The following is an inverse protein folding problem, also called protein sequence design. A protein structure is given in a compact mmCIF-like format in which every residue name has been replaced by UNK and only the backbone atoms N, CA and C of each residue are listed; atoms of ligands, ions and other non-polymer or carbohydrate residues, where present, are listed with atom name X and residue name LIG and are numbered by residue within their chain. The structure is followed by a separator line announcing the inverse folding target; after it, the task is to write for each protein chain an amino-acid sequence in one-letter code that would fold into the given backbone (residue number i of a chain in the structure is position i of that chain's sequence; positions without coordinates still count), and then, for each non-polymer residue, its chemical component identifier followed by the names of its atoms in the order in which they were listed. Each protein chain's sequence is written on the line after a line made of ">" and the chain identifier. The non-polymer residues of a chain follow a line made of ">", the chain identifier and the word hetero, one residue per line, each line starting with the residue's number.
data_IF_922426120554
#
_entry.id   IF_922426120554
#
_cell.length_a   1.000
_cell.length_b   1.000
_cell.length_c   1.000
_cell.angle_alpha   90.00
_cell.angle_beta   90.00
_cell.angle_gamma   90.00
#
_symmetry.space_group_name_H-M   'P 1'
#
loop_
_entity.id
_entity.type
_entity.pdbx_description
1 polymer ?
#
# COMPACT_ATOMS: atom_id res chain seq x y z
N UNK A 1 -20.85 39.63 45.91
CA UNK A 1 -20.00 38.69 45.28
C UNK A 1 -18.91 37.89 46.47
N UNK A 2 -18.82 36.49 46.09
CA UNK A 2 -17.92 35.79 47.00
C UNK A 2 -16.71 36.03 46.60
N UNK A 3 -15.74 37.03 46.85
CA UNK A 3 -14.19 37.06 46.21
C UNK A 3 -13.36 35.50 46.01
N UNK A 4 -13.01 35.61 44.95
CA UNK A 4 -12.33 34.27 44.25
C UNK A 4 -10.91 34.31 44.89
N UNK A 5 -10.52 33.20 45.70
CA UNK A 5 -8.61 33.43 45.82
C UNK A 5 -8.31 32.52 44.79
N UNK A 6 -6.75 32.86 44.46
CA UNK A 6 -6.18 32.28 43.82
C UNK A 6 -6.14 31.21 43.67
N UNK A 7 -5.91 30.44 44.76
CA UNK A 7 -6.24 28.67 44.93
C UNK A 7 -7.26 28.76 44.43
N UNK A 8 -8.00 28.58 44.51
CA UNK A 8 -9.98 28.49 43.96
C UNK A 8 -9.88 28.90 42.52
N UNK A 9 -9.20 29.71 41.95
CA UNK A 9 -8.78 29.84 40.56
C UNK A 9 -8.10 28.93 40.14
N UNK A 10 -6.80 28.70 40.92
CA UNK A 10 -5.88 27.83 40.16
C UNK A 10 -6.74 25.95 40.37
N UNK A 11 -7.14 25.65 41.39
CA UNK A 11 -8.19 24.18 41.71
C UNK A 11 -9.22 24.30 40.27
N UNK A 12 -9.56 25.00 39.96
CA UNK A 12 -10.58 25.40 39.12
C UNK A 12 -9.83 25.12 37.65
N UNK A 13 -9.10 25.78 37.30
CA UNK A 13 -8.19 26.03 35.74
C UNK A 13 -7.88 24.33 35.47
N UNK A 14 -7.11 23.76 37.07
CA UNK A 14 -6.66 22.28 36.81
C UNK A 14 -7.63 21.68 36.31
N UNK A 15 -8.80 22.01 36.99
CA UNK A 15 -10.01 20.61 36.93
C UNK A 15 -10.45 20.41 35.67
N UNK A 16 -10.43 21.89 35.28
CA UNK A 16 -11.52 22.32 33.91
C UNK A 16 -10.33 21.85 32.53
N UNK A 17 -9.48 21.53 33.13
CA UNK A 17 -8.37 21.59 31.50
C UNK A 17 -7.69 20.06 31.98
N UNK A 18 -7.91 19.30 33.25
CA UNK A 18 -7.45 18.26 32.90
C UNK A 18 -8.46 17.21 32.69
N UNK A 19 -9.59 17.18 32.78
CA UNK A 19 -10.90 16.76 32.39
C UNK A 19 -11.07 16.71 30.62
N UNK A 20 -10.13 17.96 30.01
CA UNK A 20 -10.61 17.80 28.60
C UNK A 20 -9.42 16.77 28.07
N UNK A 21 -8.41 16.64 28.72
CA UNK A 21 -7.26 15.55 28.16
C UNK A 21 -7.38 13.88 28.56
N UNK A 22 -8.56 13.64 28.78
CA UNK A 22 -8.66 12.18 29.39
C UNK A 22 -10.12 11.62 28.61
N UNK A 23 -10.64 12.90 27.65
CA UNK A 23 -11.98 12.59 27.01
C UNK A 23 -11.91 12.29 25.29
N UNK A 24 -10.53 12.87 25.49
CA UNK A 24 -9.87 12.41 23.36
C UNK A 24 -9.65 11.46 23.46
N UNK A 25 -9.14 10.41 24.18
CA UNK A 25 -8.79 8.79 23.57
C UNK A 25 -9.12 8.88 22.24
N UNK A 26 -10.58 9.06 22.01
CA UNK A 26 -11.42 8.42 20.62
C UNK A 26 -10.74 9.39 19.36
N UNK A 27 -10.47 10.93 19.54
CA UNK A 27 -9.02 11.36 18.69
C UNK A 27 -7.84 11.41 17.93
N UNK A 28 -7.05 10.61 19.09
CA UNK A 28 -5.77 10.43 18.82
C UNK A 28 -5.78 8.68 18.17
N UNK A 29 -7.11 7.93 18.20
CA UNK A 29 -7.16 7.05 17.62
C UNK A 29 -7.07 6.73 15.98
N UNK A 30 -7.53 8.68 15.65
CA UNK A 30 -7.82 8.71 14.52
C UNK A 30 -6.23 8.61 13.41
N UNK A 31 -5.13 8.59 13.92
CA UNK A 31 -3.77 8.35 13.49
C UNK A 31 -3.43 7.15 12.68
N UNK A 32 -4.22 6.05 13.55
CA UNK A 32 -3.53 4.86 13.25
C UNK A 32 -4.67 3.67 12.29
N UNK A 33 -5.43 4.53 11.27
CA UNK A 33 -6.34 3.70 10.10
C UNK A 33 -5.62 3.07 9.01
N UNK A 34 -5.68 2.01 9.79
CA UNK A 34 -5.15 1.16 8.27
C UNK A 34 -5.89 1.35 7.17
N UNK A 35 -5.71 1.27 6.14
CA UNK A 35 -6.52 2.21 4.75
C UNK A 35 -7.86 1.17 4.52
N UNK A 36 -8.88 1.79 4.93
CA UNK A 36 -10.32 1.09 4.79
C UNK A 36 -10.30 0.68 3.56
N UNK A 37 -10.25 -1.12 3.22
CA UNK A 37 -10.78 -1.70 2.14
C UNK A 37 -12.00 -1.31 1.39
N UNK A 38 -11.85 -0.67 0.03
CA UNK A 38 -12.84 -0.46 -0.45
C UNK A 38 -14.08 -1.44 -0.92
N UNK A 39 -14.81 -0.82 -0.30
CA UNK A 39 -16.61 -1.97 -0.72
C UNK A 39 -16.83 -1.90 -2.13
N UNK A 40 -16.26 -0.88 -2.60
CA UNK A 40 -16.93 -0.47 -4.40
C UNK A 40 -15.68 -0.99 -5.08
N UNK A 41 -15.92 -1.23 -6.30
CA UNK A 41 -14.92 -1.21 -7.65
C UNK A 41 -15.07 -2.57 -7.94
N UNK A 42 -13.83 -2.80 -8.72
CA UNK A 42 -12.91 -4.15 -9.12
C UNK A 42 -12.98 -5.21 -8.18
N UNK A 43 -12.34 -5.04 -7.15
CA UNK A 43 -11.63 -5.78 -6.43
C UNK A 43 -12.53 -5.58 -5.19
N UNK A 44 -13.06 -6.84 -4.42
CA UNK A 44 -13.80 -6.94 -3.02
C UNK A 44 -12.35 -7.03 -2.00
N UNK A 45 -12.73 -7.09 -1.03
CA UNK A 45 -11.93 -6.80 0.34
C UNK A 45 -10.60 -8.19 0.41
N UNK A 46 -11.72 -9.06 0.21
CA UNK A 46 -10.78 -10.54 -0.13
C UNK A 46 -9.30 -10.21 -1.16
N UNK A 47 -10.17 -9.82 -2.29
CA UNK A 47 -9.46 -10.14 -3.55
C UNK A 47 -8.34 -8.86 -3.26
N UNK A 48 -8.45 -7.70 -2.44
CA UNK A 48 -7.95 -7.14 -1.96
C UNK A 48 -6.38 -7.20 -1.06
N UNK A 49 -7.03 -7.76 -0.15
CA UNK A 49 -5.90 -8.50 0.95
C UNK A 49 -4.87 -9.48 -0.03
N UNK A 50 -5.80 -9.93 -0.93
CA UNK A 50 -4.77 -11.08 -1.82
C UNK A 50 -3.80 -10.44 -2.47
N UNK A 51 -4.42 -9.72 -3.06
CA UNK A 51 -3.69 -8.63 -3.88
C UNK A 51 -2.36 -7.89 -3.38
N UNK A 52 -2.60 -7.98 -2.31
CA UNK A 52 -1.59 -6.54 -1.22
C UNK A 52 -0.40 -7.97 -0.90
N UNK A 53 -0.54 -9.29 -0.50
CA UNK A 53 0.04 -10.38 -0.27
C UNK A 53 1.05 -10.49 -1.06
N UNK A 54 0.22 -10.66 -2.80
CA UNK A 54 0.73 -10.61 -3.70
C UNK A 54 1.89 -9.66 -4.22
N UNK A 55 1.41 -8.70 -3.62
CA UNK A 55 2.45 -7.51 -3.93
C UNK A 55 3.41 -7.11 -3.26
N UNK A 56 3.59 -7.69 -2.02
CA UNK A 56 4.14 -7.51 -0.79
C UNK A 56 5.68 -8.68 -0.93
N UNK A 57 5.00 -9.65 -1.52
CA UNK A 57 5.94 -10.79 -2.22
C UNK A 57 6.56 -9.87 -2.81
N UNK A 58 6.11 -9.20 -4.26
CA UNK A 58 6.93 -8.70 -5.47
C UNK A 58 7.89 -7.44 -4.56
N UNK A 59 7.51 -6.40 -3.71
CA UNK A 59 8.19 -5.83 -3.50
C UNK A 59 8.35 -6.15 -1.67
N UNK A 60 9.14 -6.57 -1.29
CA UNK A 60 9.51 -7.13 0.12
C UNK A 60 10.02 -5.77 0.70
N UNK A 61 9.75 -5.93 2.32
CA UNK A 61 10.29 -4.96 3.34
C UNK A 61 11.95 -5.43 3.07
N UNK A 62 12.69 -4.19 2.77
CA UNK A 62 13.80 -4.85 3.17
C UNK A 62 14.81 -3.44 3.89
N UNK A 63 15.82 -3.27 4.22
CA UNK A 63 16.72 -2.38 5.23
C UNK A 63 16.52 -1.15 4.67
N UNK A 64 16.28 -0.91 3.14
CA UNK A 64 16.34 0.94 2.75
C UNK A 64 14.26 0.87 3.17
N UNK A 65 13.53 0.62 2.54
CA UNK A 65 12.32 0.74 2.31
C UNK A 65 11.38 -0.33 2.82
N UNK A 66 9.93 0.32 3.57
CA UNK A 66 9.23 -1.00 3.49
C UNK A 66 8.28 -0.73 2.25
N UNK A 67 8.24 -2.35 2.40
CA UNK A 67 7.23 -3.08 1.56
C UNK A 67 5.81 -2.62 1.26
N UNK A 68 5.45 -3.32 0.25
CA UNK A 68 4.23 -3.03 -0.60
C UNK A 68 3.01 -3.17 0.31
N UNK A 69 3.01 -3.85 1.70
CA UNK A 69 2.26 -4.37 2.41
C UNK A 69 1.77 -3.12 3.18
N UNK A 70 3.15 -2.58 3.81
CA UNK A 70 3.60 -1.49 4.54
C UNK A 70 3.06 -0.41 4.22
N UNK A 71 2.95 -0.24 2.71
CA UNK A 71 2.83 1.11 1.98
C UNK A 71 1.38 1.33 1.90
N UNK A 72 0.19 0.41 2.35
CA UNK A 72 -1.10 -0.28 2.44
C UNK A 72 -1.19 0.44 0.83
N UNK A 73 -0.90 -0.63 -0.34
CA UNK A 73 -1.17 -0.34 -1.48
C UNK A 73 -2.29 -0.81 -1.97
N UNK A 74 -3.14 -2.01 -1.33
CA UNK A 74 -4.29 -2.55 -1.95
C UNK A 74 -5.27 -1.83 -2.02
N UNK A 75 -6.26 -0.78 -1.14
CA UNK A 75 -7.07 -0.15 -1.28
C UNK A 75 -7.06 0.75 -2.53
N UNK A 76 -5.44 1.40 -2.73
CA UNK A 76 -5.37 1.81 -3.97
C UNK A 76 -5.33 1.56 -5.43
N UNK A 77 -5.04 -0.06 -5.30
CA UNK A 77 -4.63 -0.75 -6.48
C UNK A 77 -6.47 -0.84 -6.92
N UNK A 78 -7.27 -0.84 -5.85
CA UNK A 78 -8.26 -1.18 -6.12
C UNK A 78 -9.43 -0.13 -7.37
N UNK A 79 -8.61 1.59 -5.85
CA UNK A 79 -9.19 3.04 -7.04
C UNK A 79 -8.48 2.91 -8.44
N UNK A 80 -7.37 2.76 -8.79
CA UNK A 80 -6.42 2.63 -9.84
C UNK A 80 -7.29 2.11 -10.64
N UNK A 81 -7.56 0.65 -10.91
CA UNK A 81 -8.72 -0.45 -11.54
C UNK A 81 -9.51 -0.05 -11.69
N UNK A 82 -10.10 0.95 -10.96
CA UNK A 82 -11.49 1.39 -10.87
C UNK A 82 -11.68 2.09 -11.88
N UNK A 83 -10.80 3.34 -11.91
CA UNK A 83 -10.66 4.46 -12.18
C UNK A 83 -9.96 4.61 -13.70
N UNK A 84 -8.62 3.53 -14.13
CA UNK A 84 -7.92 3.73 -14.99
C UNK A 84 -7.71 2.68 -16.14
N UNK A 85 -7.92 1.73 -15.65
CA UNK A 85 -8.46 0.65 -16.77
C UNK A 85 -9.76 0.03 -17.45
N UNK A 86 -9.22 -0.07 -18.31
CA UNK A 86 -10.77 -0.62 -19.20
C UNK A 86 -11.34 -1.91 -18.86
N UNK A 87 -13.14 -1.89 -19.24
CA UNK A 87 -13.74 -3.13 -18.59
C UNK A 87 -13.47 -4.91 -18.67
N UNK A 88 -12.69 -5.27 -19.85
CA UNK A 88 -12.31 -6.11 -20.07
C UNK A 88 -10.99 -6.61 -18.75
N UNK A 89 -10.06 -5.39 -19.10
CA UNK A 89 -8.74 -6.16 -18.45
C UNK A 89 -9.23 -5.77 -16.68
N UNK A 90 -10.33 -5.05 -16.16
CA UNK A 90 -10.94 -5.13 -14.98
C UNK A 90 -11.29 -6.45 -14.68
N UNK A 91 -12.37 -7.15 -15.51
CA UNK A 91 -13.15 -8.61 -15.88
C UNK A 91 -11.85 -9.46 -15.55
N UNK A 92 -10.85 -9.59 -16.71
CA UNK A 92 -9.30 -10.29 -16.94
C UNK A 92 -8.90 -10.42 -15.32
N UNK A 93 -8.72 -9.42 -14.70
CA UNK A 93 -7.84 -9.28 -13.52
C UNK A 93 -8.89 -9.86 -12.58
N UNK A 94 -10.16 -9.30 -12.33
CA UNK A 94 -11.19 -10.03 -11.15
C UNK A 94 -10.75 -11.39 -10.95
N UNK A 95 -11.26 -12.02 -12.66
CA UNK A 95 -11.28 -13.51 -12.82
C UNK A 95 -10.04 -14.30 -12.54
N UNK A 96 -8.96 -13.59 -13.10
CA UNK A 96 -7.66 -14.07 -12.76
C UNK A 96 -7.44 -14.37 -11.39
N UNK A 97 -7.24 -13.34 -10.29
CA UNK A 97 -7.31 -12.95 -9.20
C UNK A 97 -7.93 -14.57 -7.88
N UNK A 98 -9.41 -14.55 -8.41
CA UNK A 98 -10.64 -15.79 -7.94
C UNK A 98 -10.16 -17.14 -8.27
N UNK A 99 -9.55 -17.26 -9.73
CA UNK A 99 -9.15 -18.33 -10.25
C UNK A 99 -7.74 -18.86 -9.39
N UNK A 100 -6.83 -18.01 -9.41
CA UNK A 100 -5.52 -18.40 -8.31
C UNK A 100 -6.27 -18.42 -7.05
N UNK A 101 -6.62 -17.21 -6.36
CA UNK A 101 -7.05 -17.40 -4.96
C UNK A 101 -7.91 -18.43 -4.48
N UNK A 102 -8.87 -19.54 -5.25
CA UNK A 102 -9.33 -20.44 -5.62
C UNK A 102 -8.31 -22.09 -5.28
N UNK A 103 -7.43 -21.84 -6.00
CA UNK A 103 -6.51 -22.78 -6.76
C UNK A 103 -5.33 -22.30 -6.01
N UNK A 104 -3.99 -22.42 -6.86
CA UNK A 104 -2.31 -22.36 -6.36
C UNK A 104 -2.14 -21.16 -5.31
N UNK A 105 -3.17 -20.07 -5.08
CA UNK A 105 -3.06 -18.83 -4.28
C UNK A 105 -3.97 -19.12 -3.12
N UNK A 106 -4.89 -20.09 -2.94
CA UNK A 106 -5.59 -20.55 -1.37
C UNK A 106 -4.21 -21.12 -0.62
N UNK A 107 -4.61 -20.02 0.24
CA UNK A 107 -3.72 -19.43 2.07
C UNK A 107 -2.78 -18.95 1.33
N UNK A 108 -2.38 -18.38 0.23
CA UNK A 108 -1.34 -17.50 0.19
C UNK A 108 -0.59 -17.08 0.96
N UNK A 109 -1.26 -15.97 1.81
CA UNK A 109 -0.70 -15.47 3.32
C UNK A 109 -0.49 -16.66 4.48
N UNK A 110 -0.56 -17.67 4.46
CA UNK A 110 0.07 -18.70 5.01
C UNK A 110 0.90 -19.64 4.99
N UNK A 111 1.88 -19.29 3.03
CA UNK A 111 2.85 -20.39 2.49
C UNK A 111 3.71 -19.19 3.25
N UNK A 112 5.50 -19.78 2.99
CA UNK A 112 6.24 -19.35 2.81
C UNK A 112 6.67 -18.41 1.88
N UNK A 113 7.95 -17.66 2.25
CA UNK A 113 8.36 -16.30 1.10
C UNK A 113 8.51 -17.46 -0.10
N UNK A 114 9.47 -18.12 0.04
CA UNK A 114 10.02 -19.15 -1.05
C UNK A 114 8.61 -19.48 -2.02
N UNK A 115 7.30 -20.33 -1.26
CA UNK A 115 6.56 -20.57 -1.82
C UNK A 115 5.85 -19.62 -3.06
N UNK A 116 5.32 -18.56 -2.07
CA UNK A 116 4.87 -17.51 -2.86
C UNK A 116 5.07 -16.93 -3.79
N UNK A 117 6.83 -16.78 -3.82
CA UNK A 117 7.77 -16.32 -4.83
C UNK A 117 7.56 -17.37 -5.91
N UNK A 118 7.69 -18.62 -5.60
CA UNK A 118 7.98 -19.65 -7.15
C UNK A 118 6.51 -19.40 -7.48
N UNK A 119 5.26 -19.75 -7.07
CA UNK A 119 3.77 -18.96 -7.26
C UNK A 119 4.02 -18.16 -8.21
N UNK A 120 4.41 -16.97 -8.13
CA UNK A 120 4.52 -15.75 -8.70
C UNK A 120 5.19 -15.56 -10.05
N UNK A 121 6.12 -16.21 -9.98
CA UNK A 121 6.99 -16.94 -10.72
C UNK A 121 6.41 -17.95 -11.90
N UNK A 122 5.93 -18.67 -11.58
CA UNK A 122 4.56 -19.45 -12.09
C UNK A 122 4.26 -18.96 -12.80
N UNK A 123 3.04 -18.01 -12.23
CA UNK A 123 2.40 -16.84 -12.85
C UNK A 123 2.87 -16.30 -14.22
N UNK A 124 4.03 -15.60 -13.63
CA UNK A 124 4.67 -15.04 -15.20
C UNK A 124 5.19 -15.81 -16.04
N UNK A 125 5.55 -16.89 -16.02
CA UNK A 125 6.46 -17.80 -16.95
C UNK A 125 4.93 -18.37 -17.67
N UNK A 126 3.93 -18.86 -16.88
CA UNK A 126 2.48 -18.85 -17.73
C UNK A 126 2.08 -17.67 -18.63
N UNK A 127 2.19 -16.77 -18.00
CA UNK A 127 1.66 -15.13 -18.73
C UNK A 127 2.79 -15.32 -20.05
N UNK A 128 3.43 -15.34 -20.27
CA UNK A 128 4.96 -15.19 -20.85
C UNK A 128 4.61 -16.32 -22.37
N UNK A 129 4.32 -17.79 -22.27
CA UNK A 129 3.98 -19.03 -22.70
C UNK A 129 2.99 -18.25 -23.21
N UNK A 130 2.22 -17.58 -22.86
CA UNK A 130 0.67 -17.73 -23.62
C UNK A 130 0.58 -16.49 -24.34
N UNK A 131 1.22 -15.91 -24.49
CA UNK A 131 1.40 -14.42 -25.71
C UNK A 131 1.52 -14.57 -27.09
N UNK A 132 0.18 -14.45 -27.74
CA UNK A 132 0.07 -12.96 -27.28
C UNK A 132 -0.95 -12.68 -26.68
N UNK A 133 -1.87 -14.27 -26.03
CA UNK A 133 -3.38 -13.76 -25.66
C UNK A 133 -2.86 -13.70 -24.62
N UNK A 134 -4.14 -12.28 -24.10
CA UNK A 134 -4.41 -11.45 -22.69
C UNK A 134 -3.87 -12.20 -21.35
N UNK A 135 -2.71 -12.12 -20.40
CA UNK A 135 -3.18 -12.92 -19.32
C UNK A 135 -3.10 -11.90 -17.76
N UNK A 136 -4.18 -11.93 -17.20
CA UNK A 136 -4.01 -11.43 -15.89
C UNK A 136 -2.96 -10.62 -15.31
N UNK A 137 -1.93 -11.89 -15.02
CA UNK A 137 -0.54 -11.28 -14.29
C UNK A 137 0.12 -10.14 -14.48
N UNK A 138 0.57 -10.32 -15.42
CA UNK A 138 1.08 -8.57 -15.97
C UNK A 138 0.32 -7.79 -15.46
N UNK A 139 -0.76 -7.46 -15.70
CA UNK A 139 -2.12 -6.59 -15.59
C UNK A 139 -1.91 -6.04 -14.20
N UNK A 140 -2.01 -7.39 -12.89
CA UNK A 140 -1.36 -7.58 -11.88
C UNK A 140 0.14 -6.68 -11.27
N UNK A 141 0.96 -6.91 -11.87
CA UNK A 141 2.06 -6.88 -11.47
C UNK A 141 2.26 -5.34 -11.82
N UNK A 142 1.69 -4.61 -12.94
CA UNK A 142 1.72 -3.40 -12.97
C UNK A 142 0.83 -2.44 -12.38
N UNK A 143 -0.48 -2.88 -11.72
CA UNK A 143 -0.60 -2.59 -10.96
C UNK A 143 -0.25 -2.20 -9.62
N UNK A 144 0.18 -2.82 -9.33
CA UNK A 144 1.11 -3.33 -8.04
C UNK A 144 2.65 -2.31 -7.88
N UNK A 145 3.16 -2.53 -9.20
CA UNK A 145 4.35 -1.49 -9.40
C UNK A 145 3.62 0.15 -9.60
N UNK A 146 2.78 -0.01 -10.12
CA UNK A 146 2.13 1.50 -9.85
C UNK A 146 1.88 2.47 -8.50
N UNK A 147 1.47 1.39 -8.16
CA UNK A 147 0.54 1.82 -6.61
C UNK A 147 1.62 1.98 -5.76
N UNK A 148 3.08 0.85 -5.75
CA UNK A 148 4.02 1.12 -4.38
C UNK A 148 4.72 2.20 -5.09
N UNK A 149 4.92 2.65 -6.56
CA UNK A 149 5.81 3.72 -6.96
C UNK A 149 4.81 5.37 -6.25
N UNK A 150 4.11 5.18 -6.37
CA UNK A 150 3.42 6.35 -6.36
C UNK A 150 2.56 6.67 -4.58
N UNK A 151 2.92 5.58 -3.90
CA UNK A 151 2.92 5.82 -2.46
C UNK A 151 4.33 6.76 -2.28
N UNK A 152 4.09 7.68 -0.79
CA UNK A 152 4.55 7.98 -0.05
C UNK A 152 6.14 7.23 -0.15
N UNK A 153 5.62 5.99 0.57
CA UNK A 153 7.09 5.00 0.78
C UNK A 153 7.48 4.87 -0.61
N UNK A 154 7.01 4.73 -1.40
CA UNK A 154 7.95 3.97 -2.26
C UNK A 154 8.55 5.58 -2.91
N UNK A 155 7.92 6.22 -2.94
CA UNK A 155 8.77 7.63 -3.80
C UNK A 155 9.86 8.22 -3.06
N UNK A 156 9.44 8.30 -1.77
CA UNK A 156 10.79 9.11 -0.82
C UNK A 156 11.28 7.82 -0.46
N UNK A 157 11.43 6.85 0.27
CA UNK A 157 12.52 5.92 0.67
C UNK A 157 12.87 4.91 -0.28
N UNK A 158 12.12 4.12 -1.07
CA UNK A 158 12.20 3.21 -1.95
C UNK A 158 13.58 3.88 -3.19
N UNK A 159 13.09 5.19 -3.74
CA UNK A 159 13.09 5.98 -4.63
C UNK A 159 14.11 6.84 -4.10
N UNK A 160 14.95 7.70 -5.04
CA UNK A 160 15.78 9.14 -4.36
C UNK A 160 14.58 10.12 -5.50
N UNK A 161 13.39 10.59 -3.85
CA UNK A 161 13.02 11.95 -4.31
C UNK A 161 13.28 13.26 -4.33
N UNK A 162 13.51 13.71 -5.36
CA UNK A 162 13.66 14.96 -5.47
C UNK A 162 12.91 15.99 -5.64
N UNK A 163 12.09 17.22 -4.47
CA UNK A 163 10.96 17.89 -4.64
C UNK A 163 10.72 18.68 -6.12
N UNK A 164 12.13 19.49 -5.67
CA UNK A 164 12.26 20.47 -6.75
C UNK A 164 13.20 19.80 -7.66
N UNK A 165 13.62 19.02 -8.98
CA UNK A 165 14.42 18.65 -9.50
C UNK A 165 14.72 20.15 -10.51
N UNK A 166 16.19 20.37 -10.20
CA UNK A 166 16.66 21.66 -10.33
C UNK A 166 17.39 21.77 -11.51
N UNK A 167 18.51 22.21 -12.34
CA UNK A 167 18.72 21.95 -13.51
C UNK A 167 19.29 20.47 -13.92
N UNK A 168 18.63 20.08 -15.17
CA UNK A 168 19.13 18.56 -16.14
C UNK A 168 20.97 18.66 -15.86
N UNK A 169 21.16 16.99 -15.13
CA UNK A 169 21.98 16.50 -15.34
C UNK A 169 22.23 15.33 -16.24
N UNK A 170 22.63 15.18 -17.69
CA UNK A 170 22.51 14.49 -18.04
C UNK A 170 23.53 13.06 -18.37
N UNK A 171 24.58 12.68 -17.58
CA UNK A 171 25.61 12.27 -16.59
C UNK A 171 26.00 12.17 -14.99
N UNK A 172 25.04 11.61 -14.40
CA UNK A 172 25.43 11.84 -13.13
C UNK A 172 26.31 10.18 -12.44
N UNK A 173 27.84 10.09 -11.70
CA UNK A 173 28.18 9.15 -11.06
C UNK A 173 27.15 7.90 -10.53
N UNK A 174 26.65 6.83 -10.98
CA UNK A 174 26.28 6.12 -10.01
C UNK A 174 27.11 5.47 -8.96
N UNK A 175 26.86 6.18 -7.66
CA UNK A 175 27.21 4.59 -6.25
C UNK A 175 26.94 3.14 -6.40
N UNK A 176 27.34 2.28 -6.35
CA UNK A 176 26.96 0.76 -5.72
C UNK A 176 25.94 0.94 -4.49
N UNK A 177 24.62 0.55 -5.32
CA UNK A 177 23.48 0.01 -4.25
C UNK A 177 22.96 1.45 -4.17
N UNK A 178 22.70 2.26 -5.15
CA UNK A 178 22.04 3.57 -4.92
C UNK A 178 21.08 3.36 -4.95
N UNK A 179 19.98 3.97 -4.75
CA UNK A 179 18.35 3.82 -5.46
C UNK A 179 17.93 4.12 -6.38
N UNK A 180 17.44 4.11 -7.73
CA UNK A 180 17.08 5.05 -8.64
C UNK A 180 16.10 6.37 -8.08
N UNK A 181 16.14 6.99 -9.44
CA UNK A 181 15.63 8.56 -9.05
C UNK A 181 14.41 8.03 -9.09
N UNK A 182 12.84 8.57 -8.44
CA UNK A 182 11.84 8.93 -8.67
C UNK A 182 10.91 10.71 -8.99
#
# INVERSE_FOLDING_TARGET
>A
MREMNRREALKATTATLGTLLLATSGVLAACDRAPKRATNGVLDAEHQDLAEEMADTLLPTTPASPGAKAAGIGPFMNVLLTDCYPPEQQNLLRDGLRKFGSGAGKDFAKKTRAEREALLREMSAKAKAAAPDPHWFPIFRDVALRSYFTSEVGMTKALRYTLVPGRWNGCVPLQPGQPAWG
#
